data_IF_283096133641
#
_entry.id   IF_283096133641
#
_cell.length_a   1.000
_cell.length_b   1.000
_cell.length_c   1.000
_cell.angle_alpha   90.00
_cell.angle_beta   90.00
_cell.angle_gamma   90.00
#
_symmetry.space_group_name_H-M   'P 1'
#
loop_
_entity.id
_entity.type
_entity.pdbx_description
1 polymer ?
#
# COMPACT_ATOMS: atom_id res chain seq x y z
N UNK A 1 -45.48 -2.47 11.63
CA UNK A 1 -43.75 -3.04 12.15
C UNK A 1 -43.65 -3.83 11.13
N UNK A 2 -44.21 -5.05 10.73
CA UNK A 2 -43.32 -6.03 10.36
C UNK A 2 -43.41 -6.01 9.13
N UNK A 3 -43.75 -5.03 7.90
CA UNK A 3 -43.59 -4.57 6.99
C UNK A 3 -42.30 -4.17 6.88
N UNK A 4 -41.72 -2.98 7.60
CA UNK A 4 -40.56 -2.75 8.04
C UNK A 4 -39.21 -3.43 7.24
N UNK A 5 -39.44 -4.83 8.77
CA UNK A 5 -38.48 -5.79 9.06
C UNK A 5 -38.04 -6.43 7.57
N UNK A 6 -38.99 -6.61 6.82
CA UNK A 6 -39.12 -7.66 5.61
C UNK A 6 -38.27 -6.59 4.04
N UNK A 7 -38.98 -5.41 4.44
CA UNK A 7 -37.87 -4.41 3.33
C UNK A 7 -36.35 -4.02 4.04
N UNK A 8 -35.88 -3.97 5.15
CA UNK A 8 -34.63 -4.27 5.60
C UNK A 8 -33.95 -5.35 5.22
N UNK A 9 -34.52 -6.43 5.67
CA UNK A 9 -34.18 -7.76 5.45
C UNK A 9 -33.89 -7.88 3.52
N UNK A 10 -34.48 -7.46 2.63
CA UNK A 10 -34.81 -7.58 0.99
C UNK A 10 -33.51 -6.71 0.59
N UNK A 11 -33.51 -5.45 1.34
CA UNK A 11 -32.46 -4.20 1.65
C UNK A 11 -30.57 -5.52 1.77
N UNK A 12 -30.94 -5.97 2.70
CA UNK A 12 -29.57 -6.57 3.21
C UNK A 12 -29.13 -7.41 2.63
N UNK A 13 -29.83 -8.58 1.76
CA UNK A 13 -29.61 -9.44 1.47
C UNK A 13 -29.12 -9.11 -0.21
N UNK A 14 -29.92 -7.80 -1.06
CA UNK A 14 -29.16 -7.35 -1.80
C UNK A 14 -27.94 -7.05 -1.70
N UNK A 15 -27.91 -6.14 -0.44
CA UNK A 15 -26.17 -5.96 -0.79
C UNK A 15 -25.03 -7.00 -0.34
N UNK A 16 -25.70 -8.30 0.28
CA UNK A 16 -24.98 -9.21 0.75
C UNK A 16 -24.36 -10.16 -0.73
N UNK A 17 -25.14 -10.03 -1.84
CA UNK A 17 -25.78 -11.14 -2.97
C UNK A 17 -24.87 -10.35 -4.24
N UNK A 18 -24.50 -8.58 -4.25
CA UNK A 18 -24.03 -7.98 -4.95
C UNK A 18 -22.97 -8.03 -5.41
N UNK A 19 -21.82 -8.74 -6.44
CA UNK A 19 -20.67 -8.59 -6.21
C UNK A 19 -19.49 -7.94 -6.63
N UNK A 20 -19.02 -7.74 -5.32
CA UNK A 20 -17.92 -6.02 -5.53
C UNK A 20 -16.90 -7.01 -6.36
N UNK A 21 -16.65 -6.29 -7.60
CA UNK A 21 -15.54 -6.24 -8.18
C UNK A 21 -14.58 -5.51 -7.83
N UNK A 22 -13.53 -5.82 -7.06
CA UNK A 22 -12.35 -4.74 -6.74
C UNK A 22 -11.19 -4.93 -8.44
N UNK A 23 -11.42 -3.95 -9.45
CA UNK A 23 -10.25 -3.78 -9.68
C UNK A 23 -9.10 -3.35 -9.55
N UNK A 24 -7.71 -3.83 -9.31
CA UNK A 24 -6.74 -3.93 -9.08
C UNK A 24 -5.99 -3.31 -10.39
N UNK A 25 -5.43 -1.76 -10.38
CA UNK A 25 -4.41 -1.66 -11.34
C UNK A 25 -3.25 -2.11 -11.05
N UNK A 26 -2.61 -2.53 -12.07
CA UNK A 26 -1.13 -3.37 -12.39
C UNK A 26 -0.18 -2.20 -12.59
N UNK A 27 0.50 -1.42 -11.98
CA UNK A 27 1.18 -0.20 -12.49
C UNK A 27 2.43 -1.22 -12.87
N UNK A 28 2.77 -0.85 -13.89
CA UNK A 28 3.58 -0.96 -15.04
C UNK A 28 4.60 0.75 -14.52
N UNK A 29 5.71 0.62 -13.99
CA UNK A 29 6.54 1.53 -13.92
C UNK A 29 7.43 1.82 -15.17
N UNK A 30 7.93 0.96 -15.48
CA UNK A 30 8.86 0.36 -16.78
C UNK A 30 8.00 1.71 -18.22
N UNK A 31 6.66 1.79 -18.24
CA UNK A 31 6.72 2.62 -19.07
C UNK A 31 6.40 4.08 -19.23
N UNK A 32 6.40 4.76 -17.92
CA UNK A 32 6.30 5.84 -17.55
C UNK A 32 7.70 6.40 -16.69
N UNK A 33 8.79 6.45 -16.92
CA UNK A 33 9.62 6.19 -16.26
C UNK A 33 10.68 7.29 -16.00
N UNK A 34 10.32 8.07 -17.39
CA UNK A 34 10.81 9.63 -17.31
C UNK A 34 9.91 10.38 -16.50
N UNK A 35 8.85 10.05 -16.28
CA UNK A 35 7.87 11.00 -15.94
C UNK A 35 8.17 10.23 -13.72
N UNK A 36 9.12 9.29 -13.62
CA UNK A 36 9.64 8.85 -12.26
C UNK A 36 10.24 10.25 -11.49
N UNK A 37 10.03 10.53 -10.25
CA UNK A 37 10.58 11.37 -9.44
C UNK A 37 11.28 10.30 -8.50
N UNK A 38 12.83 10.21 -7.92
CA UNK A 38 13.42 9.25 -7.05
C UNK A 38 14.08 10.42 -6.25
N UNK A 39 13.79 10.41 -5.12
CA UNK A 39 14.36 11.11 -3.52
C UNK A 39 14.69 10.40 -2.46
N UNK A 40 15.67 10.60 -1.79
CA UNK A 40 16.13 9.87 -0.88
C UNK A 40 15.47 11.25 0.46
N UNK A 41 14.81 10.33 1.34
CA UNK A 41 14.60 10.55 2.66
C UNK A 41 15.16 10.45 4.09
N UNK A 42 15.32 11.46 4.85
CA UNK A 42 16.14 10.91 6.25
C UNK A 42 15.24 10.50 7.03
N UNK A 43 15.02 9.28 7.33
CA UNK A 43 14.36 9.33 8.62
C UNK A 43 14.61 9.46 10.19
N UNK A 44 13.89 10.24 11.20
CA UNK A 44 14.64 10.23 12.36
C UNK A 44 14.42 8.78 13.13
N UNK A 45 15.36 8.60 14.08
CA UNK A 45 15.08 7.61 14.99
C UNK A 45 14.18 7.30 15.29
N UNK A 46 13.93 5.89 15.42
CA UNK A 46 12.61 5.03 15.27
C UNK A 46 12.89 4.21 16.45
N UNK A 47 11.52 3.39 17.23
CA UNK A 47 11.35 2.19 18.45
C UNK A 47 12.52 0.60 17.56
N UNK A 48 12.15 0.66 16.38
CA UNK A 48 12.78 -0.69 16.08
C UNK A 48 14.67 -0.80 15.91
N UNK A 49 15.11 -1.76 15.61
CA UNK A 49 16.55 -1.71 16.03
C UNK A 49 17.28 -1.26 15.23
N UNK A 50 16.60 -1.49 13.92
CA UNK A 50 17.21 -1.10 12.59
C UNK A 50 16.97 0.34 12.06
N UNK A 51 15.92 1.12 13.02
CA UNK A 51 15.69 2.58 13.03
C UNK A 51 15.98 3.27 14.15
N UNK A 52 16.86 2.94 15.40
CA UNK A 52 17.48 3.63 16.21
C UNK A 52 18.68 4.48 16.38
N UNK A 53 18.76 4.78 15.08
CA UNK A 53 19.96 5.99 14.67
C UNK A 53 19.49 6.76 13.72
N UNK A 54 18.19 6.27 13.62
CA UNK A 54 17.68 7.21 11.67
C UNK A 54 17.62 6.02 10.71
N UNK A 55 16.91 6.25 9.67
CA UNK A 55 17.25 5.19 8.70
C UNK A 55 16.94 6.47 6.99
N UNK A 56 17.32 5.97 6.21
CA UNK A 56 17.05 6.43 4.91
C UNK A 56 15.82 5.62 4.27
N UNK A 57 14.85 6.46 3.84
CA UNK A 57 14.17 5.74 2.50
C UNK A 57 14.29 5.83 1.52
N UNK A 58 13.73 5.35 0.15
CA UNK A 58 13.24 5.71 -1.09
C UNK A 58 11.86 6.20 -1.52
N UNK A 59 11.47 7.45 -1.92
CA UNK A 59 10.33 8.01 -2.47
C UNK A 59 10.45 7.69 -3.46
N UNK A 60 9.24 7.48 -4.74
CA UNK A 60 9.21 7.21 -5.97
C UNK A 60 7.87 7.38 -6.27
N UNK A 61 8.04 8.81 -6.71
CA UNK A 61 6.33 9.42 -7.65
C UNK A 61 6.60 9.44 -9.00
N UNK A 62 5.35 9.09 -9.33
CA UNK A 62 5.32 8.75 -10.87
C UNK A 62 3.82 9.97 -11.00
N UNK A 63 4.04 11.04 -11.83
CA UNK A 63 2.76 11.41 -12.10
C UNK A 63 2.25 11.57 -13.18
N UNK A 64 2.35 10.52 -13.95
CA UNK A 64 1.50 9.75 -15.19
C UNK A 64 0.85 8.36 -13.98
N UNK A 65 0.95 7.83 -13.77
CA UNK A 65 0.33 6.45 -12.85
C UNK A 65 0.13 6.72 -11.94
N UNK A 66 0.23 8.33 -11.03
CA UNK A 66 -0.36 8.62 -9.59
C UNK A 66 -0.04 7.86 -8.66
N UNK A 67 1.13 7.78 -8.55
CA UNK A 67 1.78 6.89 -7.67
C UNK A 67 2.79 7.85 -6.92
N UNK A 68 2.35 7.18 -5.36
CA UNK A 68 3.83 7.98 -4.54
C UNK A 68 4.12 6.97 -3.59
N UNK A 69 5.46 6.24 -3.84
CA UNK A 69 5.85 4.86 -2.64
C UNK A 69 6.81 4.84 -2.07
N UNK A 70 6.92 5.27 -0.97
CA UNK A 70 7.86 5.27 0.33
C UNK A 70 8.55 3.49 0.23
N UNK A 71 9.77 3.68 0.46
CA UNK A 71 10.26 1.91 0.32
C UNK A 71 11.32 2.34 1.48
N UNK A 72 11.99 1.12 2.38
CA UNK A 72 12.31 2.02 3.95
C UNK A 72 13.72 1.18 2.27
N UNK A 73 14.77 1.99 2.81
CA UNK A 73 16.40 1.79 1.81
C UNK A 73 17.58 1.14 2.93
N UNK A 74 18.54 0.29 2.70
CA UNK A 74 19.44 -0.30 3.56
C UNK A 74 19.20 -0.76 4.73
N UNK A 75 17.86 -1.44 5.50
CA UNK A 75 18.04 -1.99 5.96
C UNK A 75 18.28 -3.40 5.54
N UNK A 76 18.57 -4.46 7.02
CA UNK A 76 19.01 -5.85 7.15
C UNK A 76 18.01 -6.22 6.96
N UNK A 77 17.75 -7.83 5.98
CA UNK A 77 16.63 -8.49 6.00
C UNK A 77 16.51 -9.38 6.80
N UNK A 78 16.20 -9.89 8.01
CA UNK A 78 16.12 -10.68 8.93
C UNK A 78 15.22 -12.07 8.48
N UNK A 79 15.37 -12.36 7.07
CA UNK A 79 15.15 -13.52 6.73
C UNK A 79 15.53 -15.15 7.38
N UNK A 80 14.82 -15.50 7.61
CA UNK A 80 15.85 -16.89 8.75
C UNK A 80 17.14 -17.36 7.67
N UNK A 81 16.88 -17.17 6.74
CA UNK A 81 18.39 -18.23 6.00
C UNK A 81 19.47 -17.32 5.61
N UNK A 82 19.47 -15.93 6.01
CA UNK A 82 20.87 -15.17 5.53
C UNK A 82 21.81 -15.88 6.90
N UNK A 83 21.66 -16.20 7.77
CA UNK A 83 22.47 -16.58 8.81
C UNK A 83 23.01 -18.84 8.90
N UNK A 84 22.76 -18.31 7.69
CA UNK A 84 23.08 -20.46 7.22
C UNK A 84 24.43 -20.45 6.73
#
# INVERSE_FOLDING_TARGET
MQQKYLIFRAVFFIILFTPFSIFGKNIDLSKNVSHSKISILTCDPGNEIYSLFGHSALRIENSKNNLDLVVNWGLFEFSENQFE
#
